data_IF_810421007520
#
_entry.id   IF_810421007520
#
_cell.length_a   1.000
_cell.length_b   1.000
_cell.length_c   1.000
_cell.angle_alpha   90.00
_cell.angle_beta   90.00
_cell.angle_gamma   90.00
#
_symmetry.space_group_name_H-M   'P 1'
#
loop_
_entity.id
_entity.type
_entity.pdbx_description
1 polymer ?
#
# COMPACT_ATOMS: atom_id res chain seq x y z
N UNK A 1 2.46 -7.91 23.52
CA UNK A 1 3.21 -9.67 23.40
C UNK A 1 4.77 -9.20 22.91
N UNK A 2 5.22 -9.88 23.35
CA UNK A 2 6.63 -10.03 22.78
C UNK A 2 6.64 -10.94 21.33
N UNK A 3 7.95 -10.37 20.64
CA UNK A 3 8.41 -11.34 19.01
C UNK A 3 7.86 -12.44 19.34
N UNK A 4 8.17 -13.25 20.47
CA UNK A 4 8.04 -14.75 20.01
C UNK A 4 6.84 -15.02 20.23
N UNK A 5 6.04 -14.73 20.92
CA UNK A 5 4.96 -15.19 21.36
C UNK A 5 3.92 -14.79 20.19
N UNK A 6 4.62 -13.40 19.30
CA UNK A 6 3.84 -13.35 18.14
C UNK A 6 3.96 -14.32 16.87
N UNK A 7 5.16 -14.84 16.72
CA UNK A 7 5.66 -15.74 15.51
C UNK A 7 4.86 -17.08 16.27
N UNK A 8 4.52 -17.62 16.92
CA UNK A 8 3.94 -19.20 17.69
C UNK A 8 2.33 -18.65 17.22
N UNK A 9 1.81 -17.51 17.41
CA UNK A 9 0.30 -17.03 17.12
C UNK A 9 0.88 -17.79 15.35
N UNK A 10 1.39 -16.60 14.52
CA UNK A 10 1.65 -17.02 13.20
C UNK A 10 1.50 -18.51 12.68
N UNK A 11 2.32 -19.29 13.12
CA UNK A 11 2.35 -20.90 13.06
C UNK A 11 1.47 -21.66 13.62
N UNK A 12 -0.01 -21.10 14.31
CA UNK A 12 -1.44 -21.39 14.34
C UNK A 12 -1.84 -22.04 12.69
N UNK A 13 -2.57 -22.97 13.17
CA UNK A 13 -3.81 -23.31 12.15
C UNK A 13 -4.07 -22.51 11.83
N UNK A 14 -5.34 -22.63 10.63
CA UNK A 14 -5.98 -21.78 10.14
C UNK A 14 -7.26 -22.00 10.58
N UNK A 15 -7.63 -22.63 11.15
CA UNK A 15 -8.63 -22.44 12.29
C UNK A 15 -9.00 -21.57 13.32
N UNK A 16 -7.68 -21.61 14.08
CA UNK A 16 -7.66 -21.26 15.53
C UNK A 16 -7.01 -19.71 15.01
N UNK A 17 -6.32 -19.32 13.88
CA UNK A 17 -6.16 -18.02 13.60
C UNK A 17 -7.37 -17.72 13.00
N UNK A 18 -8.35 -18.02 12.97
CA UNK A 18 -9.70 -17.63 12.75
C UNK A 18 -10.61 -17.16 13.69
N UNK A 19 -10.36 -18.25 14.65
CA UNK A 19 -10.89 -18.02 16.23
C UNK A 19 -10.26 -17.20 16.83
N UNK A 20 -9.05 -16.93 16.82
CA UNK A 20 -8.23 -15.93 17.27
C UNK A 20 -8.66 -14.37 16.69
N UNK A 21 -8.77 -13.88 15.47
CA UNK A 21 -9.44 -12.75 14.90
C UNK A 21 -10.52 -12.57 15.02
N UNK A 22 -11.27 -13.32 15.13
CA UNK A 22 -12.63 -13.36 16.14
C UNK A 22 -12.63 -12.64 17.23
N UNK A 23 -12.10 -13.17 18.43
CA UNK A 23 -11.82 -12.91 19.82
C UNK A 23 -10.93 -11.39 19.83
N UNK A 24 -10.13 -10.96 19.28
CA UNK A 24 -9.18 -9.93 18.69
C UNK A 24 -10.70 -8.90 18.60
N UNK A 25 -11.43 -9.13 17.58
CA UNK A 25 -12.15 -8.58 17.21
C UNK A 25 -13.27 -8.03 18.22
N UNK A 26 -14.15 -8.76 18.48
CA UNK A 26 -15.17 -8.57 19.67
C UNK A 26 -14.58 -7.71 20.96
N UNK A 27 -13.21 -8.42 21.69
CA UNK A 27 -12.90 -7.61 22.61
C UNK A 27 -12.31 -6.21 22.22
N UNK A 28 -12.28 -5.65 20.98
CA UNK A 28 -11.67 -4.23 20.35
C UNK A 28 -13.10 -3.49 20.66
N UNK A 29 -14.37 -3.93 20.03
CA UNK A 29 -15.48 -3.87 19.59
C UNK A 29 -16.59 -3.86 20.88
N UNK A 30 -16.34 -4.62 22.00
CA UNK A 30 -16.78 -4.37 23.35
C UNK A 30 -15.93 -3.60 24.17
N UNK A 31 -14.62 -3.37 24.50
CA UNK A 31 -14.09 -2.14 24.60
C UNK A 31 -14.34 -0.53 24.11
N UNK A 32 -14.87 -0.66 23.17
CA UNK A 32 -14.90 0.84 22.47
C UNK A 32 -16.81 0.76 22.69
N UNK A 33 -17.15 0.21 22.80
CA UNK A 33 -18.68 0.03 23.17
C UNK A 33 -19.51 -0.04 21.53
N UNK A 34 -18.97 -0.45 20.31
CA UNK A 34 -19.45 -0.52 19.52
C UNK A 34 -18.42 1.06 18.53
N UNK A 35 -18.17 1.85 18.80
CA UNK A 35 -17.48 2.71 18.66
C UNK A 35 -16.18 2.61 17.94
N UNK A 36 -16.65 1.49 16.37
CA UNK A 36 -15.33 1.55 15.66
C UNK A 36 -16.11 2.12 13.96
N UNK A 37 -14.84 1.25 13.30
CA UNK A 37 -15.32 1.65 11.55
C UNK A 37 -14.36 0.59 11.29
N UNK A 38 -14.69 -0.19 9.67
CA UNK A 38 -13.43 -0.48 8.88
C UNK A 38 -12.92 0.36 8.33
N UNK A 39 -11.44 0.52 8.11
CA UNK A 39 -10.75 1.06 6.73
C UNK A 39 -10.87 0.39 5.51
N UNK A 40 -11.55 0.73 4.55
CA UNK A 40 -11.86 -0.27 3.22
C UNK A 40 -10.57 0.41 2.22
N UNK A 41 -10.33 -0.42 1.42
CA UNK A 41 -10.03 0.01 -0.18
C UNK A 41 -9.50 -1.22 -0.81
N UNK A 42 -9.04 -2.43 -0.39
CA UNK A 42 -9.06 -3.25 -1.51
C UNK A 42 -9.81 -4.95 -0.42
N UNK A 43 -9.23 -5.79 -1.67
CA UNK A 43 -9.80 -7.55 -1.64
C UNK A 43 -9.19 -7.80 0.35
N UNK A 44 -8.70 -7.27 0.40
CA UNK A 44 -8.09 -7.79 2.24
C UNK A 44 -8.78 -6.84 3.12
N UNK A 45 -9.12 -5.71 2.66
CA UNK A 45 -10.35 -4.62 3.60
C UNK A 45 -11.43 -5.42 3.90
N UNK A 46 -11.77 -5.90 2.13
CA UNK A 46 -13.35 -6.26 1.88
C UNK A 46 -13.61 -7.74 3.01
N UNK A 47 -12.70 -8.21 2.90
CA UNK A 47 -12.91 -9.77 3.54
C UNK A 47 -12.82 -9.35 5.22
N UNK A 48 -12.41 -8.27 5.49
CA UNK A 48 -12.11 -7.72 6.87
C UNK A 48 -13.14 -7.27 7.25
N UNK A 49 -14.10 -6.40 5.97
CA UNK A 49 -16.00 -6.00 6.88
C UNK A 49 -16.56 -7.08 6.53
N UNK A 50 -16.70 -7.72 5.69
CA UNK A 50 -17.53 -9.55 5.67
C UNK A 50 -16.87 -9.83 6.99
N UNK A 51 -15.76 -10.28 7.26
CA UNK A 51 -15.72 -11.51 8.02
C UNK A 51 -16.31 -10.58 9.56
N UNK A 52 -16.16 -9.66 9.81
CA UNK A 52 -16.54 -8.29 10.87
C UNK A 52 -18.26 -8.38 10.99
N UNK A 53 -18.40 -8.26 10.18
CA UNK A 53 -20.16 -8.27 10.05
C UNK A 53 -20.66 -9.48 10.16
N UNK A 54 -20.12 -10.40 10.01
CA UNK A 54 -20.87 -11.76 10.22
C UNK A 54 -20.51 -12.12 11.56
N UNK A 55 -19.08 -11.93 12.11
CA UNK A 55 -18.73 -12.64 13.38
C UNK A 55 -19.22 -11.47 14.78
N UNK A 56 -18.71 -10.24 14.41
CA UNK A 56 -19.26 -9.43 15.46
C UNK A 56 -19.92 -8.33 15.53
N UNK A 57 -20.85 -7.41 14.12
CA UNK A 57 -21.78 -6.93 14.27
C UNK A 57 -22.23 -6.43 12.79
N UNK A 58 -23.24 -6.61 12.47
CA UNK A 58 -23.84 -6.37 10.70
C UNK A 58 -24.14 -5.13 10.75
N UNK A 59 -23.72 -4.74 11.35
CA UNK A 59 -23.93 -2.86 11.47
C UNK A 59 -22.68 -2.33 11.26
N UNK A 60 -21.08 -2.61 11.31
CA UNK A 60 -20.35 -1.92 11.62
C UNK A 60 -19.86 -1.40 10.13
N UNK A 61 -19.73 0.08 10.14
CA UNK A 61 -19.65 0.84 8.82
C UNK A 61 -18.02 0.56 8.39
N UNK A 62 -18.10 0.53 6.76
CA UNK A 62 -17.22 0.39 6.33
C UNK A 62 -16.91 1.56 5.39
N UNK A 63 -15.67 2.08 5.92
CA UNK A 63 -15.21 3.75 5.54
C UNK A 63 -14.31 3.86 4.44
N UNK A 64 -14.42 4.08 3.13
CA UNK A 64 -13.38 4.51 1.93
C UNK A 64 -13.07 5.73 1.22
N UNK A 65 -12.43 5.93 0.99
CA UNK A 65 -12.10 7.26 -0.47
C UNK A 65 -11.86 6.43 -1.63
N UNK A 66 -13.26 5.74 -1.74
CA UNK A 66 -13.44 4.94 -2.90
C UNK A 66 -12.99 5.11 -4.26
N UNK A 67 -13.16 7.17 -4.64
CA UNK A 67 -12.87 7.46 -5.45
C UNK A 67 -11.48 7.30 -5.86
N UNK A 68 -10.44 7.13 -5.46
CA UNK A 68 -8.99 6.59 -5.15
C UNK A 68 -8.69 5.11 -6.16
N UNK A 69 -9.47 4.30 -5.58
CA UNK A 69 -9.27 2.54 -5.67
C UNK A 69 -9.58 2.73 -7.01
N UNK A 70 -9.99 1.65 -7.75
CA UNK A 70 -9.96 1.19 -9.32
C UNK A 70 -12.12 1.07 -9.21
N UNK A 71 -12.32 0.95 -10.38
CA UNK A 71 -13.68 1.21 -10.57
C UNK A 71 -14.17 -0.23 -10.18
N UNK A 72 -13.49 -1.56 -10.28
CA UNK A 72 -14.53 -2.50 -9.49
C UNK A 72 -14.23 -2.83 -8.51
N UNK A 73 -13.66 -2.29 -7.52
CA UNK A 73 -13.39 -2.04 -6.23
C UNK A 73 -14.83 -0.99 -5.59
N UNK A 74 -14.64 -0.17 -6.55
CA UNK A 74 -15.95 1.28 -6.31
C UNK A 74 -16.82 0.49 -5.88
N UNK A 75 -17.48 -0.64 -7.44
CA UNK A 75 -18.50 -1.62 -7.58
C UNK A 75 -18.82 -2.32 -6.23
N UNK A 76 -17.83 -3.02 -6.08
CA UNK A 76 -17.84 -3.54 -4.38
C UNK A 76 -18.14 -2.56 -3.49
N UNK A 77 -17.17 -2.02 -3.18
CA UNK A 77 -17.46 -0.53 -2.22
C UNK A 77 -19.16 -0.36 -2.18
N UNK A 78 -20.26 0.13 -2.91
CA UNK A 78 -21.45 0.47 -3.34
C UNK A 78 -22.51 -0.34 -2.67
N UNK A 79 -22.41 -1.79 -2.91
CA UNK A 79 -23.04 -2.94 -2.51
C UNK A 79 -23.18 -3.40 -1.13
N UNK A 80 -22.21 -2.29 -0.23
CA UNK A 80 -22.14 -2.68 0.98
C UNK A 80 -23.00 -1.69 1.41
N UNK A 81 -23.95 -2.27 2.37
CA UNK A 81 -24.51 -1.45 3.28
C UNK A 81 -23.95 -0.44 4.41
N UNK A 82 -24.66 0.80 4.91
CA UNK A 82 -24.05 1.24 5.51
C UNK A 82 -22.61 1.82 5.31
N UNK A 83 -21.90 2.08 4.26
CA UNK A 83 -20.62 2.55 3.76
C UNK A 83 -20.28 3.76 3.28
N UNK A 84 -19.49 4.51 4.32
CA UNK A 84 -19.24 5.72 4.26
C UNK A 84 -18.08 6.11 3.08
N UNK A 85 -18.66 6.76 2.00
CA UNK A 85 -17.69 7.29 1.06
C UNK A 85 -17.06 8.76 1.39
N UNK A 86 -15.73 8.91 1.74
CA UNK A 86 -15.35 10.19 2.15
C UNK A 86 -14.70 10.62 0.85
N UNK A 87 -14.66 11.63 0.90
CA UNK A 87 -13.91 12.60 -0.28
C UNK A 87 -12.48 13.30 0.32
N UNK A 88 -11.63 13.19 -1.17
CA UNK A 88 -10.10 13.59 -0.66
C UNK A 88 -9.86 15.09 -0.31
N UNK A 89 -9.35 15.46 0.13
CA UNK A 89 -8.99 16.85 0.13
C UNK A 89 -8.51 17.73 -0.87
N UNK A 90 -7.81 17.10 -1.40
CA UNK A 90 -6.99 17.09 -2.59
C UNK A 90 -7.30 16.29 -4.09
N UNK A 91 -7.16 16.21 -5.07
CA UNK A 91 -7.74 15.86 -6.02
C UNK A 91 -6.52 14.90 -6.76
N UNK A 92 -6.21 13.65 -7.15
CA UNK A 92 -5.14 13.31 -7.67
C UNK A 92 -4.04 13.84 -8.57
N UNK A 93 -4.76 14.60 -9.58
CA UNK A 93 -4.04 16.03 -10.16
C UNK A 93 -3.52 17.16 -9.82
N UNK A 94 -4.32 17.68 -8.51
CA UNK A 94 -3.53 18.97 -7.53
C UNK A 94 -2.15 18.19 -7.50
N UNK A 95 -2.28 16.86 -6.25
CA UNK A 95 -1.62 16.18 -5.04
C UNK A 95 0.02 16.02 -6.45
N UNK A 96 -0.30 15.66 -7.34
CA UNK A 96 0.81 15.60 -8.53
C UNK A 96 1.49 16.45 -8.75
N UNK A 97 0.72 17.65 -9.23
CA UNK A 97 1.10 19.26 -9.36
C UNK A 97 1.66 19.84 -8.47
N UNK A 98 1.40 19.93 -7.14
CA UNK A 98 1.77 20.66 -6.16
C UNK A 98 2.43 19.77 -5.32
N UNK A 99 2.90 18.83 -4.72
CA UNK A 99 3.94 17.82 -4.61
C UNK A 99 4.62 17.43 -5.15
N UNK A 100 4.47 16.35 -6.38
CA UNK A 100 4.88 15.75 -7.14
C UNK A 100 4.82 13.91 -7.44
N UNK A 101 5.11 13.10 -7.82
CA UNK A 101 4.97 11.96 -7.74
C UNK A 101 5.08 11.17 -6.97
N UNK A 102 4.79 9.72 -6.78
CA UNK A 102 4.88 9.17 -5.93
C UNK A 102 5.63 8.19 -6.51
N UNK A 103 7.29 7.81 -6.46
CA UNK A 103 8.11 7.22 -7.15
C UNK A 103 9.15 5.87 -5.74
N UNK A 104 9.15 4.76 -6.61
CA UNK A 104 10.32 3.78 -6.00
C UNK A 104 9.29 3.43 -4.63
N UNK A 105 9.52 3.96 -3.52
CA UNK A 105 8.55 4.04 -1.62
C UNK A 105 8.25 5.34 -1.24
N UNK A 106 7.20 5.29 -0.16
CA UNK A 106 6.80 6.03 0.43
C UNK A 106 8.11 6.64 1.39
N UNK A 107 8.96 5.97 1.49
CA UNK A 107 10.44 6.27 3.17
C UNK A 107 11.16 7.14 1.40
N UNK A 108 11.34 6.01 0.21
CA UNK A 108 12.19 7.00 -1.07
C UNK A 108 12.04 8.13 -1.42
N UNK A 109 11.02 8.23 -1.91
CA UNK A 109 10.78 9.40 -1.75
C UNK A 109 10.49 10.45 -0.94
N UNK A 110 10.11 10.38 0.41
CA UNK A 110 10.87 11.24 1.03
C UNK A 110 12.07 11.38 1.12
N UNK A 111 13.12 10.64 1.08
CA UNK A 111 14.75 11.41 0.90
C UNK A 111 14.50 11.89 -0.58
N UNK A 112 14.29 11.62 -1.45
CA UNK A 112 14.42 12.21 -2.86
C UNK A 112 14.00 13.43 -2.99
N UNK A 113 13.13 13.35 -2.27
CA UNK A 113 12.59 15.00 -1.74
C UNK A 113 13.27 15.93 -1.09
N UNK A 114 14.10 15.89 -0.39
CA UNK A 114 14.50 16.33 0.40
C UNK A 114 16.07 16.61 -0.22
N UNK A 115 17.03 15.96 -1.49
CA UNK A 115 17.15 16.16 -2.44
C UNK A 115 17.35 16.52 -3.56
N UNK A 116 16.22 17.14 -4.14
CA UNK A 116 15.04 17.95 -4.39
C UNK A 116 15.23 19.01 -4.52
N UNK A 117 15.46 19.34 -3.26
CA UNK A 117 15.50 20.76 -2.57
C UNK A 117 16.73 21.77 -2.87
N UNK A 118 16.76 22.64 -3.48
CA UNK A 118 18.36 23.27 -3.41
C UNK A 118 18.05 24.05 -1.68
N UNK A 119 19.87 24.35 -1.56
CA UNK A 119 20.06 25.07 -0.61
C UNK A 119 19.61 24.19 0.84
N UNK A 120 19.18 22.99 0.81
CA UNK A 120 18.54 22.45 1.53
C UNK A 120 18.92 23.11 3.21
N UNK A 121 18.43 23.28 4.15
CA UNK A 121 19.13 23.35 5.61
C UNK A 121 19.51 22.52 6.01
N UNK A 122 19.28 21.38 5.81
CA UNK A 122 19.55 19.98 6.83
C UNK A 122 20.79 19.38 5.99
N UNK A 123 21.73 20.29 5.80
CA UNK A 123 22.98 19.41 4.82
C UNK A 123 23.34 18.29 5.72
N UNK A 124 23.88 18.16 7.27
CA UNK A 124 23.87 16.97 7.44
C UNK A 124 22.97 15.61 7.19
N UNK A 125 21.98 16.12 6.78
CA UNK A 125 21.02 14.64 6.69
C UNK A 125 21.02 14.77 5.10
N UNK A 126 21.21 15.79 4.49
CA UNK A 126 22.24 15.30 3.09
C UNK A 126 23.04 14.65 2.74
N UNK A 127 23.90 14.80 3.55
CA UNK A 127 25.08 13.99 3.63
C UNK A 127 25.16 12.66 3.59
N UNK A 128 24.14 12.46 5.13
CA UNK A 128 23.80 11.20 5.40
C UNK A 128 23.22 10.16 4.23
N UNK A 129 22.19 11.28 3.79
CA UNK A 129 21.79 10.20 2.43
C UNK A 129 22.46 10.08 1.09
N UNK A 130 23.30 10.72 0.64
CA UNK A 130 24.38 10.76 0.18
C UNK A 130 25.51 9.80 0.31
N UNK A 131 26.08 9.53 1.18
CA UNK A 131 27.35 8.96 1.68
C UNK A 131 27.05 7.83 2.64
N UNK A 132 25.80 7.38 3.05
CA UNK A 132 25.35 7.00 4.45
C UNK A 132 26.16 7.61 5.89
N UNK A 133 26.91 8.28 5.42
CA UNK A 133 27.51 8.66 6.78
C UNK A 133 26.77 9.71 7.50
N UNK A 134 26.54 9.38 8.93
CA UNK A 134 25.69 9.93 9.76
C UNK A 134 26.69 11.02 10.66
N UNK A 135 26.40 12.35 10.83
CA UNK A 135 26.12 13.29 12.27
C UNK A 135 26.02 12.75 13.54
N UNK A 136 26.44 13.65 14.30
CA UNK A 136 26.28 13.74 15.85
C UNK A 136 25.28 12.96 16.51
N UNK A 137 23.89 13.41 15.99
CA UNK A 137 22.56 12.44 16.04
C UNK A 137 22.61 10.50 15.79
N UNK A 138 23.57 10.71 14.56
CA UNK A 138 23.75 9.17 14.07
C UNK A 138 24.99 8.33 15.03
N UNK A 139 25.85 9.41 16.05
CA UNK A 139 26.91 8.95 16.03
C UNK A 139 28.08 8.46 15.72
N UNK A 140 28.03 9.57 14.53
CA UNK A 140 29.12 9.07 13.54
C UNK A 140 29.45 7.94 13.03
N UNK A 141 28.02 7.24 12.75
CA UNK A 141 28.23 5.48 12.33
C UNK A 141 27.81 5.97 11.01
N UNK A 142 28.05 5.09 10.31
CA UNK A 142 27.61 4.57 8.47
C UNK A 142 26.13 3.91 8.91
N UNK A 143 25.27 4.05 7.85
CA UNK A 143 23.93 3.40 7.72
C UNK A 143 23.72 3.14 5.99
N UNK A 144 23.91 1.88 5.41
CA UNK A 144 22.99 1.84 4.33
C UNK A 144 21.35 1.91 4.49
N UNK A 145 21.34 1.97 5.67
CA UNK A 145 19.59 2.33 5.76
C UNK A 145 19.09 3.88 5.54
N UNK A 146 19.54 4.43 5.85
CA UNK A 146 19.84 5.97 5.82
C UNK A 146 20.38 6.33 4.24
N UNK A 147 21.11 5.89 3.75
CA UNK A 147 21.97 6.18 2.66
C UNK A 147 20.84 6.07 1.81
N UNK A 148 20.93 6.88 0.32
CA UNK A 148 19.64 6.71 -0.46
C UNK A 148 20.67 5.26 -1.79
N UNK A 149 19.93 4.15 -2.15
CA UNK A 149 20.92 3.41 -2.97
C UNK A 149 21.37 4.22 -4.02
N UNK A 150 22.62 4.08 -4.63
CA UNK A 150 23.13 4.63 -5.69
C UNK A 150 22.36 4.77 -7.29
N UNK A 151 21.93 3.73 -7.70
CA UNK A 151 20.88 3.37 -8.45
C UNK A 151 19.71 4.90 -8.45
N UNK A 152 19.56 5.43 -7.39
CA UNK A 152 18.61 6.16 -7.52
C UNK A 152 19.19 8.05 -6.78
N UNK A 153 20.53 7.78 -6.25
CA UNK A 153 21.35 9.04 -6.35
C UNK A 153 21.97 9.67 -7.51
N UNK A 154 22.54 8.67 -8.73
CA UNK A 154 22.48 8.51 -10.08
C UNK A 154 21.35 9.41 -10.83
N UNK A 155 19.96 9.23 -10.48
CA UNK A 155 19.00 9.96 -10.84
C UNK A 155 18.15 10.96 -10.02
N UNK A 156 18.52 11.50 -9.18
CA UNK A 156 18.23 12.01 -7.91
C UNK A 156 18.48 13.37 -7.19
N UNK A 157 20.11 12.99 -7.40
CA UNK A 157 20.98 13.74 -6.47
C UNK A 157 21.70 14.83 -7.09
N UNK A 158 21.34 14.95 -8.34
CA UNK A 158 22.18 16.09 -9.13
C UNK A 158 22.81 17.68 -8.49
N UNK A 159 21.51 17.77 -7.60
CA UNK A 159 21.79 19.28 -6.82
C UNK A 159 23.20 19.59 -5.90
N UNK A 160 23.44 17.43 -5.19
CA UNK A 160 24.62 18.16 -4.66
C UNK A 160 25.73 16.81 -4.82
N UNK A 161 25.39 16.53 -5.75
CA UNK A 161 27.17 15.85 -6.35
C UNK A 161 28.22 16.03 -5.75
N UNK A 162 28.74 16.88 -5.28
CA UNK A 162 29.56 17.44 -4.30
C UNK A 162 30.05 16.22 -3.25
N UNK A 163 29.30 15.80 -2.71
CA UNK A 163 28.96 15.42 -1.75
C UNK A 163 29.99 13.45 -2.14
N UNK A 164 29.34 13.26 -3.36
CA UNK A 164 30.07 11.65 -3.77
C UNK A 164 30.11 12.23 -5.68
N UNK A 165 31.79 12.94 -5.91
CA UNK A 165 32.04 13.32 -7.20
C UNK A 165 32.39 11.82 -7.90
N UNK A 166 32.32 10.49 -6.92
CA UNK A 166 32.70 8.97 -8.04
C UNK A 166 31.40 9.07 -8.36
N UNK A 167 29.94 9.51 -8.35
CA UNK A 167 28.97 9.22 -9.02
C UNK A 167 28.28 10.89 -10.31
N UNK A 168 27.87 10.14 -11.01
CA UNK A 168 27.66 11.18 -11.78
C UNK A 168 26.05 11.09 -11.76
N UNK A 169 25.23 12.00 -11.41
CA UNK A 169 24.02 12.25 -10.87
C UNK A 169 23.21 13.50 -11.55
N UNK A 170 22.08 12.80 -11.53
CA UNK A 170 21.12 14.13 -12.34
C UNK A 170 20.12 14.52 -11.87
N UNK A 171 19.47 15.44 -12.39
CA UNK A 171 18.23 16.54 -11.57
C UNK A 171 17.24 16.15 -12.57
N UNK A 172 16.16 15.33 -11.76
CA UNK A 172 14.68 14.96 -12.37
C UNK A 172 14.11 16.54 -12.86
N UNK A 173 13.58 16.33 -14.12
CA UNK A 173 12.48 17.14 -14.65
C UNK A 173 11.31 17.10 -13.70
N UNK A 174 10.85 16.73 -12.89
CA UNK A 174 9.69 16.41 -12.01
C UNK A 174 9.98 16.42 -10.69
N UNK A 175 9.05 16.74 -9.74
CA UNK A 175 9.07 16.68 -8.39
C UNK A 175 8.15 15.39 -7.89
N UNK A 176 9.30 14.48 -6.71
CA UNK A 176 8.99 13.06 -6.18
C UNK A 176 8.56 13.24 -4.70
N UNK A 177 7.94 13.11 -4.38
CA UNK A 177 7.13 13.37 -3.06
C UNK A 177 6.34 11.85 -2.30
N UNK A 178 6.31 11.83 -1.30
CA UNK A 178 5.44 10.70 -0.09
C UNK A 178 3.95 11.57 0.15
N UNK A 179 3.73 12.54 -0.15
CA UNK A 179 2.49 13.12 0.32
C UNK A 179 1.30 12.91 -0.23
N UNK A 180 1.31 11.92 -1.18
CA UNK A 180 -0.19 12.00 -2.17
C UNK A 180 -1.03 11.15 -0.73
N UNK A 181 -0.85 10.41 -0.49
CA UNK A 181 -1.48 9.55 0.80
C UNK A 181 -2.36 10.26 1.59
N UNK A 182 -1.24 11.24 2.02
CA UNK A 182 -1.35 12.24 3.29
C UNK A 182 -3.16 12.76 2.95
N UNK A 183 -3.32 13.72 1.89
CA UNK A 183 -4.18 14.58 1.41
C UNK A 183 -5.36 13.71 0.98
N UNK A 184 -4.95 12.81 0.30
CA UNK A 184 -6.02 12.05 -0.53
C UNK A 184 -6.87 11.13 0.62
N UNK A 185 -6.73 10.25 1.38
CA UNK A 185 -6.59 9.43 1.74
C UNK A 185 -6.34 9.56 3.44
N UNK A 186 -5.57 9.77 3.87
CA UNK A 186 -4.87 9.42 5.82
C UNK A 186 -5.87 10.93 6.48
N UNK A 187 -5.46 11.96 5.64
CA UNK A 187 -6.34 13.18 6.46
C UNK A 187 -7.96 13.21 6.31
N UNK A 188 -8.83 12.95 5.21
CA UNK A 188 -9.89 12.43 5.28
C UNK A 188 -10.27 11.09 6.22
N UNK A 189 -9.56 10.42 6.41
CA UNK A 189 -9.91 8.99 7.71
C UNK A 189 -9.74 9.69 9.09
N UNK A 190 -8.84 10.57 9.02
CA UNK A 190 -8.39 11.17 10.39
C UNK A 190 -9.88 11.77 10.66
N UNK A 191 -10.17 13.15 10.06
CA UNK A 191 -11.15 13.83 10.09
C UNK A 191 -12.40 12.82 10.57
N UNK A 192 -12.81 12.16 10.02
CA UNK A 192 -13.90 11.25 10.14
C UNK A 192 -13.84 10.29 11.25
N UNK A 193 -12.65 9.64 11.67
CA UNK A 193 -12.10 8.94 12.92
C UNK A 193 -12.31 10.33 14.44
N UNK A 194 -11.88 11.50 14.12
CA UNK A 194 -12.35 12.27 15.02
C UNK A 194 -13.52 13.23 15.33
N UNK A 195 -14.10 13.31 13.92
CA UNK A 195 -15.63 13.67 13.67
C UNK A 195 -17.06 13.40 14.33
N UNK A 196 -16.65 11.55 14.41
CA UNK A 196 -17.72 10.31 14.97
C UNK A 196 -17.07 9.76 16.48
N UNK A 197 -15.52 9.85 16.77
CA UNK A 197 -15.11 9.78 17.95
C UNK A 197 -15.05 8.15 18.01
N UNK A 198 -15.27 6.98 16.62
CA UNK A 198 -15.21 5.97 15.94
C UNK A 198 -13.34 5.30 15.83
N UNK A 199 -13.19 4.54 16.01
CA UNK A 199 -11.78 4.24 16.03
C UNK A 199 -11.71 2.83 14.96
N UNK A 200 -10.96 2.80 13.95
CA UNK A 200 -10.35 1.73 12.72
C UNK A 200 -10.44 0.37 13.24
N UNK A 201 -10.74 -0.51 12.83
CA UNK A 201 -10.05 -1.76 12.50
C UNK A 201 -9.51 -1.28 10.78
N UNK A 202 -8.38 -2.01 10.62
CA UNK A 202 -7.49 -2.55 9.75
C UNK A 202 -6.89 -3.42 9.39
N UNK A 203 -7.26 -4.01 7.46
CA UNK A 203 -6.72 -5.16 7.27
C UNK A 203 -5.34 -5.46 6.88
N UNK A 204 -3.99 -4.89 8.05
CA UNK A 204 -2.85 -4.95 7.91
C UNK A 204 -2.58 -6.57 8.48
N UNK A 205 -1.66 -7.02 8.01
CA UNK A 205 -0.99 -8.39 8.19
C UNK A 205 0.59 -8.54 8.33
N UNK A 206 1.40 -9.34 9.23
CA UNK A 206 2.62 -9.04 10.02
C UNK A 206 3.29 -9.71 8.41
N UNK A 207 2.68 -10.73 7.75
CA UNK A 207 3.54 -10.79 7.04
C UNK A 207 3.35 -10.60 5.29
N UNK A 208 3.06 -9.42 5.40
CA UNK A 208 3.50 -7.91 4.15
C UNK A 208 4.74 -8.02 4.68
N UNK A 209 5.12 -7.73 5.57
CA UNK A 209 6.88 -7.90 5.97
C UNK A 209 7.07 -6.01 6.35
N UNK A 210 8.15 -5.52 6.17
CA UNK A 210 8.87 -4.08 6.53
C UNK A 210 8.38 -3.18 7.77
N UNK A 211 7.59 -1.96 7.53
CA UNK A 211 7.12 -1.57 8.57
C UNK A 211 5.72 -2.57 8.86
N UNK A 212 5.11 -3.03 8.38
CA UNK A 212 3.53 -3.39 8.84
C UNK A 212 4.06 -4.24 9.99
N UNK A 213 5.09 -5.31 9.70
CA UNK A 213 4.97 -6.60 10.31
C UNK A 213 6.23 -5.64 11.74
N UNK A 214 7.38 -5.33 11.63
CA UNK A 214 8.12 -4.79 12.94
C UNK A 214 6.96 -4.00 13.83
N UNK A 215 5.82 -3.13 13.43
CA UNK A 215 4.53 -2.63 14.01
C UNK A 215 3.81 -3.66 14.54
N UNK A 216 3.09 -4.47 14.14
CA UNK A 216 2.46 -5.45 14.44
C UNK A 216 3.34 -5.98 15.11
N UNK A 217 4.14 -6.85 15.27
CA UNK A 217 4.73 -8.07 16.32
C UNK A 217 5.00 -6.91 17.74
N UNK A 218 5.61 -5.62 17.49
CA UNK A 218 5.65 -5.02 18.95
C UNK A 218 4.59 -4.49 19.60
N UNK A 219 2.94 -4.24 18.70
CA UNK A 219 2.06 -3.67 19.19
C UNK A 219 0.95 -4.67 19.18
N UNK A 220 1.06 -5.65 18.58
CA UNK A 220 0.14 -6.81 18.70
C UNK A 220 -1.72 -6.22 17.73
N UNK A 221 -2.19 -7.29 17.76
CA UNK A 221 -3.26 -6.59 17.02
C UNK A 221 -4.55 -5.64 17.63
N UNK A 222 -5.07 -5.64 18.68
CA UNK A 222 -5.23 -4.36 19.53
C UNK A 222 -4.49 -3.43 20.43
N UNK A 223 -4.18 -2.44 19.56
CA UNK A 223 -3.03 -1.46 19.83
C UNK A 223 -4.06 0.12 20.44
N UNK A 224 -3.80 0.20 21.65
CA UNK A 224 -4.25 1.74 22.69
C UNK A 224 -3.40 2.53 22.86
N UNK A 225 -2.34 3.05 22.05
CA UNK A 225 -1.48 4.05 21.75
C UNK A 225 -1.97 5.49 22.53
N UNK A 226 -1.02 6.34 22.85
CA UNK A 226 -1.78 7.87 23.37
C UNK A 226 -2.04 8.54 22.43
N UNK A 227 -1.36 8.40 21.25
CA UNK A 227 -2.09 8.77 19.58
C UNK A 227 -2.79 8.18 18.79
N UNK A 228 -3.09 7.06 18.98
CA UNK A 228 -3.20 5.85 17.77
C UNK A 228 -3.94 4.79 18.70
N UNK A 229 -5.23 4.55 18.30
CA UNK A 229 -6.19 3.54 18.92
C UNK A 229 -6.40 2.86 17.13
N UNK A 230 -6.19 1.59 17.42
CA UNK A 230 -6.62 0.77 16.08
C UNK A 230 -7.00 -0.81 16.30
N UNK A 231 -7.42 -1.69 15.96
CA UNK A 231 -7.59 -3.10 15.45
C UNK A 231 -7.05 -3.61 14.32
N UNK A 232 -6.18 -4.74 14.13
CA UNK A 232 -5.67 -5.38 13.06
C UNK A 232 -5.72 -7.32 13.65
N UNK A 233 -7.35 -7.58 13.37
CA UNK A 233 -7.57 -8.89 13.52
C UNK A 233 -6.66 -10.41 13.03
N UNK A 234 -6.55 -9.40 11.53
CA UNK A 234 -5.39 -10.39 10.72
C UNK A 234 -4.15 -10.11 10.54
N UNK A 235 -3.78 -9.17 11.91
CA UNK A 235 -2.29 -9.31 11.90
C UNK A 235 -1.66 -10.66 11.87
N UNK A 236 -2.15 -11.91 12.48
CA UNK A 236 -1.16 -13.02 12.38
C UNK A 236 -1.25 -14.26 10.69
N UNK A 237 -2.46 -13.52 10.41
CA UNK A 237 -2.50 -13.93 8.79
C UNK A 237 -1.57 -14.32 8.13
N UNK A 238 -1.29 -14.94 7.17
CA UNK A 238 -0.74 -15.45 5.87
C UNK A 238 -1.29 -14.92 4.55
N UNK A 239 -1.05 -14.58 3.90
CA UNK A 239 -1.68 -14.15 2.48
C UNK A 239 -2.94 -15.64 2.17
N UNK A 240 -2.34 -17.02 2.43
CA UNK A 240 -3.06 -18.46 2.12
C UNK A 240 -4.28 -18.13 2.89
N UNK A 241 -3.79 -17.81 4.37
CA UNK A 241 -5.56 -17.90 5.14
C UNK A 241 -6.39 -16.49 4.86
N UNK A 242 -6.01 -15.32 4.42
CA UNK A 242 -6.68 -14.18 3.67
C UNK A 242 -7.29 -14.87 3.14
N UNK A 243 -6.73 -15.34 1.78
CA UNK A 243 -7.31 -16.15 0.68
C UNK A 243 -8.56 -17.33 0.52
N UNK A 244 -7.90 -18.04 1.61
CA UNK A 244 -8.69 -19.09 2.03
C UNK A 244 -10.16 -18.35 3.24
N UNK A 245 -9.65 -17.69 4.06
CA UNK A 245 -10.64 -16.62 4.37
C UNK A 245 -12.19 -15.86 3.37
N UNK A 246 -11.74 -15.25 2.36
CA UNK A 246 -12.06 -14.93 1.76
C UNK A 246 -13.15 -15.63 0.83
N UNK A 247 -12.82 -16.70 0.04
CA UNK A 247 -13.47 -18.14 0.20
C UNK A 247 -14.49 -18.33 0.94
N UNK A 248 -14.37 -18.87 2.08
CA UNK A 248 -15.19 -19.21 2.87
C UNK A 248 -16.15 -18.47 3.25
N UNK A 249 -15.97 -17.22 3.21
CA UNK A 249 -16.81 -16.04 3.67
C UNK A 249 -17.38 -15.47 2.28
N UNK A 250 -17.18 -16.47 0.73
CA UNK A 250 -17.93 -15.84 -0.25
C UNK A 250 -17.67 -14.51 -0.58
N UNK A 251 -16.53 -13.65 -0.11
CA UNK A 251 -16.52 -12.47 -0.57
C UNK A 251 -16.69 -11.84 -2.30
N UNK A 252 -17.38 -11.00 -2.06
CA UNK A 252 -17.71 -9.87 -3.67
C UNK A 252 -15.82 -9.77 -3.52
N UNK A 253 -15.24 -10.40 -4.90
CA UNK A 253 -13.79 -10.20 -5.47
C UNK A 253 -13.48 -9.22 -6.16
N UNK A 254 -13.21 -8.27 -6.08
CA UNK A 254 -13.40 -6.87 -7.19
C UNK A 254 -12.89 -7.59 -8.77
N UNK A 255 -13.35 -6.98 -10.02
CA UNK A 255 -12.31 -7.64 -11.06
C UNK A 255 -10.84 -7.65 -11.43
N UNK A 256 -10.65 -6.04 -10.80
CA UNK A 256 -8.99 -5.97 -10.97
C UNK A 256 -7.95 -7.17 -10.54
N UNK A 257 -8.79 -7.77 -9.56
CA UNK A 257 -8.08 -8.98 -8.91
C UNK A 257 -8.28 -10.40 -9.78
N UNK A 258 -9.17 -10.22 -10.13
CA UNK A 258 -9.76 -11.51 -11.33
C UNK A 258 -10.57 -12.13 -10.27
N UNK A 259 -9.75 -13.80 -10.34
CA UNK A 259 -10.66 -14.49 -9.16
C UNK A 259 -9.71 -15.32 -8.61
N UNK A 260 -10.13 -16.05 -7.20
CA UNK A 260 -8.93 -16.50 -5.99
C UNK A 260 -9.12 -17.90 -6.89
N UNK A 261 -7.99 -17.81 -7.43
CA UNK A 261 -7.69 -19.91 -8.19
C UNK A 261 -7.07 -20.50 -6.75
N UNK A 262 -6.81 -21.41 -7.28
CA UNK A 262 -5.89 -22.18 -6.65
C UNK A 262 -5.02 -23.41 -7.53
N UNK A 263 -4.06 -23.37 -7.43
CA UNK A 263 -2.94 -24.15 -8.01
C UNK A 263 -2.86 -25.47 -7.49
N UNK A 264 -2.31 -26.59 -8.83
CA UNK A 264 -2.31 -27.84 -7.80
C UNK A 264 -1.72 -28.39 -6.85
N UNK A 265 -0.48 -27.18 -6.50
CA UNK A 265 -0.12 -27.74 -4.75
C UNK A 265 -0.93 -27.12 -4.02
N UNK A 266 -2.27 -26.98 -4.15
CA UNK A 266 -3.05 -26.12 -3.36
C UNK A 266 -2.58 -24.40 -2.60
N UNK A 267 -1.89 -23.84 -3.37
CA UNK A 267 -1.58 -22.23 -3.16
C UNK A 267 -2.43 -21.92 -3.90
N UNK A 268 -3.15 -20.94 -3.18
CA UNK A 268 -4.17 -19.86 -3.42
C UNK A 268 -3.31 -18.76 -3.74
N UNK A 269 -4.11 -17.76 -5.49
CA UNK A 269 -3.45 -16.55 -5.98
C UNK A 269 -4.72 -15.71 -6.76
N UNK A 270 -4.85 -14.50 -6.35
CA UNK A 270 -5.63 -14.29 -7.40
C UNK A 270 -5.19 -14.00 -8.71
N UNK A 271 -6.11 -14.45 -9.73
CA UNK A 271 -5.43 -14.79 -11.34
C UNK A 271 -4.93 -13.28 -12.20
N UNK A 272 -5.48 -11.72 -11.49
CA UNK A 272 -5.19 -10.58 -11.88
C UNK A 272 -3.85 -9.93 -11.06
N UNK A 273 -4.66 -8.70 -10.54
CA UNK A 273 -3.49 -8.09 -9.32
C UNK A 273 -4.06 -8.90 -8.15
N UNK A 274 -2.41 -8.85 -7.61
CA UNK A 274 -2.07 -9.23 -6.26
C UNK A 274 -2.46 -8.36 -5.14
N UNK A 275 -1.85 -7.42 -5.14
CA UNK A 275 -2.41 -5.81 -4.46
C UNK A 275 -2.67 -5.12 -5.28
N UNK A 276 -3.34 -4.04 -4.67
CA UNK A 276 -3.95 -2.97 -5.75
C UNK A 276 -3.80 -1.37 -4.76
N UNK A 277 -3.43 -0.02 -5.01
CA UNK A 277 -3.85 0.98 -4.76
C UNK A 277 -4.51 2.22 -5.72
N UNK A 278 -4.38 3.33 -5.07
CA UNK A 278 -4.93 4.21 -5.97
C UNK A 278 -4.64 3.87 -7.34
N UNK A 279 -4.86 4.51 -8.62
CA UNK A 279 -4.75 4.19 -9.61
C UNK A 279 -3.44 4.92 -10.44
N UNK A 280 -2.86 5.59 -9.70
CA UNK A 280 -2.11 6.46 -10.30
C UNK A 280 -1.15 6.56 -9.15
N UNK A 281 -0.63 4.82 -8.55
CA UNK A 281 0.28 4.89 -7.74
C UNK A 281 1.21 4.69 -7.81
N UNK A 282 2.53 5.02 -8.12
CA UNK A 282 3.71 4.19 -8.91
C UNK A 282 5.04 4.08 -7.99
N UNK A 283 4.23 3.61 -6.56
CA UNK A 283 5.29 3.32 -5.30
C UNK A 283 5.31 1.87 -5.81
N UNK A 284 6.78 1.03 -5.86
CA UNK A 284 6.82 -0.30 -6.55
C UNK A 284 6.91 -0.19 -8.00
N UNK A 285 6.52 0.16 -8.56
CA UNK A 285 6.58 -0.15 -10.00
C UNK A 285 7.93 -0.25 -10.36
N UNK A 286 8.65 0.14 -10.18
CA UNK A 286 10.23 -0.24 -10.81
C UNK A 286 10.81 -1.58 -10.27
N UNK A 287 9.73 -2.49 -9.41
CA UNK A 287 10.08 -4.01 -9.06
C UNK A 287 9.04 -4.95 -9.83
N UNK A 288 7.87 -4.36 -9.97
CA UNK A 288 6.75 -4.98 -10.70
C UNK A 288 7.30 -5.58 -12.42
N UNK A 289 6.54 -6.81 -12.48
CA UNK A 289 6.64 -7.66 -13.59
C UNK A 289 5.92 -7.14 -14.46
N UNK A 290 6.27 -7.14 -15.69
CA UNK A 290 5.18 -7.31 -16.88
C UNK A 290 4.09 -8.29 -16.83
N UNK A 291 2.58 -8.34 -17.21
CA UNK A 291 2.38 -6.90 -17.27
C UNK A 291 2.34 -6.34 -15.29
N UNK A 292 2.43 -4.44 -15.11
CA UNK A 292 2.54 -4.22 -14.22
C UNK A 292 0.99 -3.29 -14.18
N UNK A 293 0.75 -2.89 -12.83
CA UNK A 293 -0.20 -2.35 -12.69
C UNK A 293 -0.66 -1.04 -13.59
N UNK A 294 0.23 -0.30 -14.60
CA UNK A 294 -0.26 0.69 -15.55
C UNK A 294 -0.62 -0.28 -17.14
N UNK A 295 0.53 -1.41 -16.87
CA UNK A 295 -0.23 -1.80 -18.59
C UNK A 295 -1.88 -2.42 -17.90
N UNK A 296 -2.37 -3.07 -16.56
CA UNK A 296 -3.85 -3.61 -16.68
C UNK A 296 -4.25 -2.20 -16.54
N UNK A 297 -4.36 -0.62 -16.29
CA UNK A 297 -4.84 0.83 -16.22
C UNK A 297 -5.00 0.11 -17.74
N UNK A 298 -4.24 0.37 -18.84
CA UNK A 298 -4.09 0.95 -20.23
C UNK A 298 -5.37 -0.19 -20.69
N UNK A 299 -5.30 -1.94 -20.12
CA UNK A 299 -6.37 -3.06 -20.79
C UNK A 299 -7.63 -2.54 -20.37
N UNK A 300 -7.91 -1.96 -18.79
CA UNK A 300 -8.98 -1.88 -18.18
C UNK A 300 -9.78 -0.11 -18.34
N UNK A 301 -8.79 0.71 -18.36
CA UNK A 301 -9.37 1.95 -18.93
C UNK A 301 -8.32 2.80 -19.51
N UNK A 302 -8.24 2.85 -21.09
CA UNK A 302 -7.39 3.12 -21.71
C UNK A 302 -7.26 5.18 -21.75
N UNK A 303 -8.24 5.48 -22.10
CA UNK A 303 -8.86 6.59 -21.29
C UNK A 303 -7.74 7.51 -20.40
N UNK A 304 -8.46 7.10 -18.89
CA UNK A 304 -7.45 6.86 -17.81
C UNK A 304 -5.79 6.46 -17.86
N UNK A 305 -5.66 5.85 -18.26
CA UNK A 305 -4.10 5.10 -18.77
C UNK A 305 -3.59 6.63 -19.43
N UNK A 306 -3.98 7.22 -20.58
CA UNK A 306 -3.37 7.91 -21.45
C UNK A 306 -3.44 9.52 -20.55
N UNK A 307 -4.25 9.66 -20.18
CA UNK A 307 -4.34 10.83 -19.48
C UNK A 307 -2.99 10.77 -18.45
N UNK A 308 -2.96 9.58 -17.67
CA UNK A 308 -2.01 9.85 -16.99
C UNK A 308 -0.63 9.57 -17.22
N UNK A 309 -0.42 8.67 -18.59
CA UNK A 309 0.73 8.64 -19.24
C UNK A 309 1.01 10.28 -19.83
N UNK A 310 0.17 10.80 -20.32
CA UNK A 310 0.54 11.61 -21.41
C UNK A 310 0.32 13.10 -21.14
N UNK A 311 -1.01 13.57 -20.62
CA UNK A 311 -1.29 14.58 -20.02
C UNK A 311 -0.69 14.96 -18.09
N UNK A 312 -0.65 13.85 -17.70
CA UNK A 312 0.09 14.53 -16.36
C UNK A 312 1.36 13.92 -16.59
N UNK A 313 2.41 13.37 -17.34
CA UNK A 313 3.52 13.55 -17.26
C UNK A 313 3.84 11.71 -16.63
N UNK A 314 3.03 10.78 -16.57
CA UNK A 314 4.07 9.98 -15.90
C UNK A 314 4.74 8.80 -16.88
N UNK A 315 4.43 8.91 -18.51
CA UNK A 315 5.58 8.57 -19.10
C UNK A 315 7.23 9.03 -18.95
N UNK A 316 7.01 10.50 -19.24
CA UNK A 316 8.76 10.96 -18.42
C UNK A 316 9.33 10.34 -17.22
N UNK A 317 8.26 10.73 -16.28
CA UNK A 317 8.66 9.69 -14.91
C UNK A 317 9.54 8.15 -15.01
N UNK A 318 8.33 7.55 -15.94
CA UNK A 318 8.66 5.90 -16.02
C UNK A 318 10.00 5.66 -16.59
N UNK A 319 10.33 6.70 -18.19
CA UNK A 319 11.05 6.45 -18.68
C UNK A 319 12.55 6.76 -17.90
N UNK A 320 12.26 8.10 -17.13
CA UNK A 320 13.29 8.61 -16.15
C UNK A 320 13.96 7.84 -15.12
N UNK A 321 13.01 6.68 -14.92
CA UNK A 321 13.60 5.28 -13.58
C UNK A 321 13.78 3.79 -14.13
N UNK A 322 13.62 4.02 -15.47
CA UNK A 322 13.93 2.76 -16.49
C UNK A 322 12.57 1.82 -16.49
N UNK A 323 11.48 2.01 -16.24
CA UNK A 323 10.59 1.28 -16.55
C UNK A 323 9.47 1.50 -18.22
N UNK A 324 9.62 0.24 -18.52
CA UNK A 324 8.92 0.60 -19.99
C UNK A 324 7.28 0.77 -19.50
N UNK A 325 6.52 1.22 -20.04
CA UNK A 325 5.06 1.91 -19.95
C UNK A 325 4.16 1.63 -21.43
N UNK A 326 4.96 2.16 -22.57
CA UNK A 326 4.26 2.49 -24.15
C UNK A 326 4.17 1.56 -24.46
N UNK A 327 4.72 0.12 -24.66
CA UNK A 327 5.20 -0.48 -25.62
C UNK A 327 3.38 -1.73 -24.63
N UNK A 328 2.95 -2.06 -25.61
CA UNK A 328 2.07 -3.44 -24.81
C UNK A 328 2.78 -4.41 -24.47
N UNK A 329 2.28 -5.01 -23.31
CA UNK A 329 3.14 -6.33 -23.08
C UNK A 329 2.82 -7.71 -23.77
N UNK A 330 3.64 -8.64 -23.99
CA UNK A 330 3.57 -9.55 -24.71
C UNK A 330 2.80 -10.51 -23.55
N UNK A 331 1.36 -10.62 -23.60
CA UNK A 331 1.12 -11.84 -23.08
C UNK A 331 0.87 -13.13 -23.57
N UNK A 332 1.85 -14.01 -23.44
CA UNK A 332 2.11 -15.40 -23.46
C UNK A 332 0.60 -15.76 -23.59
N UNK A 333 -0.39 -16.00 -24.16
CA UNK A 333 -1.65 -16.74 -23.93
C UNK A 333 -0.95 -18.51 -24.54
N UNK A 334 -1.01 -19.24 -23.06
CA UNK A 334 -1.09 -20.23 -22.74
C UNK A 334 -2.43 -20.95 -24.09
N UNK A 335 -1.59 -21.41 -25.20
CA UNK A 335 -2.88 -22.18 -25.78
C UNK A 335 -3.56 -23.13 -25.14
N UNK A 336 -4.78 -23.83 -25.14
CA UNK A 336 -4.97 -24.97 -24.43
C UNK A 336 -4.67 -25.98 -25.39
N UNK A 337 -4.13 -26.68 -24.93
CA UNK A 337 -3.51 -28.22 -24.95
C UNK A 337 -4.56 -28.79 -25.79
N UNK A 338 -4.90 -28.48 -27.19
CA UNK A 338 -5.62 -29.52 -28.23
C UNK A 338 -5.15 -30.98 -27.77
N UNK A 339 -6.21 -31.53 -27.11
CA UNK A 339 -6.24 -33.35 -26.52
C UNK A 339 -6.16 -33.79 -28.39
N UNK A 340 -5.06 -34.09 -28.74
CA UNK A 340 -4.82 -35.19 -30.00
C UNK A 340 -6.49 -36.75 -29.41
N UNK A 341 -7.42 -36.29 -30.69
CA UNK A 341 -8.25 -37.65 -30.39
C UNK A 341 -7.41 -38.70 -31.20
#
# INVERSE_FOLDING_TARGET
>A
MDPATFMQKQSLPYQAKIRHAELRAREYYDRLNGAVYVSVGGLDSITLLTFLRETVAKDIPGVSVSSLEDKSIQAVHKDFDNFVSLKPLKSKVQVLREFGYPVVSKMKARKIEHLQKPDNPKQTFIHALMTGDMGEQGKFQHSDKIKLPDKWLRLFAGLYNDHRPDLECKVAPFKVSDRCCYWMKEQPCDLYAKGTGRKPYMGLMASEGGQRELGLMKNGCNYYGKTTTRSCPFAIFSRQDLLQLALDLKVQVPEIYGEIARDPDGTLETTRAQRTGCTMCGFGIHIEKRPHRFDRLREDNPKEWKFWMYDMGWGVVLDYIGVEWETPPIIQTELPFETAV
#
